data_IF_688672207440
#
_entry.id   IF_688672207440
#
_cell.length_a   1.000
_cell.length_b   1.000
_cell.length_c   1.000
_cell.angle_alpha   90.00
_cell.angle_beta   90.00
_cell.angle_gamma   90.00
#
_symmetry.space_group_name_H-M   'P 1'
#
loop_
_entity.id
_entity.type
_entity.pdbx_description
1 polymer ?
#
# COMPACT_ATOMS: atom_id res chain seq x y z
N UNK A 1 -18.51 5.51 -28.73
CA UNK A 1 -17.23 4.95 -28.43
C UNK A 1 -17.28 2.94 -28.42
N UNK A 2 -16.32 2.32 -28.84
CA UNK A 2 -16.53 1.05 -29.37
C UNK A 2 -16.55 0.22 -28.16
N UNK A 3 -17.23 -1.18 -27.70
CA UNK A 3 -16.76 -2.03 -26.75
C UNK A 3 -15.97 -3.01 -26.91
N UNK A 4 -15.12 -2.86 -25.68
CA UNK A 4 -13.71 -3.54 -25.55
C UNK A 4 -12.68 -2.95 -24.74
N UNK A 5 -12.09 -3.96 -24.55
CA UNK A 5 -10.81 -3.80 -23.31
C UNK A 5 -9.85 -2.87 -23.73
N UNK A 6 -9.62 -1.42 -23.20
CA UNK A 6 -9.10 -0.24 -23.47
C UNK A 6 -7.58 -0.88 -22.49
N UNK A 7 -6.52 -0.89 -23.25
CA UNK A 7 -5.34 -0.95 -22.40
C UNK A 7 -4.70 0.03 -22.79
N UNK A 8 -4.24 0.48 -21.16
CA UNK A 8 -3.06 1.67 -20.96
C UNK A 8 -1.77 1.17 -20.66
N UNK A 9 -0.82 1.37 -21.49
CA UNK A 9 0.80 1.25 -21.01
C UNK A 9 1.45 2.65 -20.71
N UNK A 10 1.94 2.89 -19.32
CA UNK A 10 2.04 4.11 -18.89
C UNK A 10 1.04 5.56 -19.35
N UNK A 11 -0.06 4.78 -19.01
CA UNK A 11 -0.70 5.81 -19.39
C UNK A 11 -1.43 6.08 -20.91
N UNK A 12 -0.46 6.06 -21.99
CA UNK A 12 -0.78 6.02 -22.86
C UNK A 12 -1.94 4.93 -23.61
N UNK A 13 -3.11 4.95 -24.36
CA UNK A 13 -3.83 4.07 -24.85
C UNK A 13 -3.23 3.82 -25.67
N UNK A 14 -2.79 2.11 -25.78
CA UNK A 14 -1.97 1.38 -27.01
C UNK A 14 -3.04 0.31 -27.51
N UNK A 15 -4.07 -0.12 -26.67
CA UNK A 15 -5.22 -1.04 -27.83
C UNK A 15 -5.86 -0.97 -27.24
N UNK A 16 -7.26 -1.40 -28.21
CA UNK A 16 -8.41 -1.69 -27.95
C UNK A 16 -9.03 -2.97 -28.20
N UNK A 17 -9.16 -3.95 -27.13
CA UNK A 17 -9.35 -5.59 -27.79
C UNK A 17 -10.66 -5.37 -28.03
N UNK A 18 -11.81 -5.48 -29.05
CA UNK A 18 -13.08 -5.53 -29.32
C UNK A 18 -13.62 -7.07 -27.96
N UNK A 19 -14.60 -7.05 -27.48
CA UNK A 19 -14.90 -7.75 -26.98
C UNK A 19 -15.21 -9.34 -28.04
N UNK A 20 -14.65 -10.30 -27.19
CA UNK A 20 -14.85 -11.28 -28.70
C UNK A 20 -15.96 -12.56 -27.42
N UNK A 21 -16.21 -12.18 -26.38
CA UNK A 21 -17.14 -12.85 -25.44
C UNK A 21 -17.90 -11.86 -24.30
N UNK A 22 -18.67 -12.12 -23.85
CA UNK A 22 -19.71 -11.48 -23.14
C UNK A 22 -18.50 -11.56 -21.48
N UNK A 23 -18.14 -10.54 -21.05
CA UNK A 23 -17.51 -10.13 -20.32
C UNK A 23 -17.97 -10.58 -18.93
N UNK A 24 -19.45 -10.98 -18.51
CA UNK A 24 -20.04 -11.90 -17.87
C UNK A 24 -19.02 -13.40 -17.42
N UNK A 25 -18.81 -13.64 -18.31
CA UNK A 25 -17.66 -14.91 -18.41
C UNK A 25 -16.13 -15.10 -18.06
N UNK A 26 -15.71 -13.76 -18.29
CA UNK A 26 -14.60 -13.24 -17.85
C UNK A 26 -14.26 -13.32 -15.79
N UNK A 27 -13.52 -14.22 -15.71
CA UNK A 27 -13.73 -14.55 -14.13
C UNK A 27 -12.47 -15.11 -13.31
N UNK A 28 -11.48 -14.63 -14.28
CA UNK A 28 -10.15 -15.55 -13.99
C UNK A 28 -8.92 -14.68 -14.24
N UNK A 29 -8.01 -14.17 -14.11
CA UNK A 29 -7.08 -13.01 -14.31
C UNK A 29 -5.30 -13.80 -14.22
N UNK A 30 -5.25 -14.69 -14.98
CA UNK A 30 -3.72 -15.51 -15.42
C UNK A 30 -2.46 -14.97 -16.10
N UNK A 31 -1.38 -14.71 -15.38
CA UNK A 31 -0.36 -14.32 -15.85
C UNK A 31 0.73 -14.73 -15.54
N UNK A 32 1.88 -15.13 -17.06
CA UNK A 32 2.49 -16.12 -17.02
C UNK A 32 3.84 -16.11 -17.59
N UNK A 33 4.95 -16.09 -17.81
CA UNK A 33 6.51 -16.22 -18.01
C UNK A 33 7.26 -15.21 -16.84
N UNK A 34 8.06 -15.33 -17.29
CA UNK A 34 8.97 -14.12 -15.75
C UNK A 34 8.55 -12.60 -15.92
N UNK A 35 7.59 -12.71 -15.40
CA UNK A 35 7.58 -11.37 -14.79
C UNK A 35 7.10 -11.22 -13.32
N UNK A 36 7.93 -10.30 -12.33
CA UNK A 36 7.59 -9.64 -10.99
C UNK A 36 6.46 -8.41 -11.36
N UNK A 37 5.13 -8.95 -10.54
CA UNK A 37 4.42 -8.02 -10.41
C UNK A 37 3.82 -7.45 -9.11
N UNK A 38 4.35 -5.81 -8.69
CA UNK A 38 4.29 -5.56 -7.54
C UNK A 38 2.51 -5.15 -6.68
N UNK A 39 1.75 -5.13 -8.20
CA UNK A 39 0.12 -4.93 -7.67
C UNK A 39 -0.73 -5.49 -8.78
N UNK A 40 -1.43 -6.53 -7.98
CA UNK A 40 -2.73 -6.70 -9.41
C UNK A 40 -3.68 -6.63 -8.61
N UNK A 41 -5.13 -5.68 -9.10
CA UNK A 41 -5.96 -5.17 -8.42
C UNK A 41 -7.38 -4.84 -9.39
N UNK A 42 -8.80 -4.97 -8.70
CA UNK A 42 -9.98 -4.53 -9.84
C UNK A 42 -10.37 -3.40 -9.14
N UNK A 43 -10.12 -2.20 -10.17
CA UNK A 43 -11.05 -1.37 -9.94
C UNK A 43 -12.42 -1.19 -10.39
N UNK A 44 -13.24 -1.04 -9.44
CA UNK A 44 -15.10 -1.00 -10.04
C UNK A 44 -15.07 0.28 -10.78
N UNK A 45 -16.16 1.00 -12.03
CA UNK A 45 -15.69 1.75 -11.93
C UNK A 45 -14.68 2.69 -12.62
N UNK A 46 -14.01 1.72 -13.10
CA UNK A 46 -12.71 2.61 -13.89
C UNK A 46 -12.82 3.98 -14.63
N UNK A 47 -13.78 3.93 -15.89
CA UNK A 47 -14.18 5.11 -16.30
C UNK A 47 -14.54 6.25 -15.58
N UNK A 48 -14.88 6.13 -14.34
CA UNK A 48 -15.20 7.26 -13.57
C UNK A 48 -13.58 7.56 -12.40
N UNK A 49 -12.75 6.78 -12.74
CA UNK A 49 -11.89 6.79 -11.61
C UNK A 49 -10.92 7.84 -12.29
N UNK A 50 -9.85 8.41 -10.87
CA UNK A 50 -8.78 9.41 -11.47
C UNK A 50 -7.46 8.51 -12.09
N UNK A 51 -7.48 7.12 -11.95
CA UNK A 51 -6.26 6.57 -12.00
C UNK A 51 -5.96 6.53 -13.82
N UNK A 52 -6.75 6.88 -14.96
CA UNK A 52 -6.31 7.26 -15.73
C UNK A 52 -5.91 8.71 -16.12
N UNK A 53 -5.95 9.95 -15.38
CA UNK A 53 -5.49 10.98 -15.77
C UNK A 53 -4.31 11.26 -15.65
N UNK A 54 -3.50 10.41 -14.36
CA UNK A 54 -1.86 10.40 -14.27
C UNK A 54 -1.15 9.32 -15.55
N UNK A 55 -1.76 8.60 -16.02
CA UNK A 55 -1.56 7.97 -16.93
C UNK A 55 -0.43 8.88 -17.94
N UNK A 56 -1.69 9.27 -18.63
CA UNK A 56 -1.58 10.38 -19.91
C UNK A 56 -0.44 11.49 -19.81
N UNK A 57 0.23 11.29 -18.72
CA UNK A 57 1.14 12.94 -18.50
C UNK A 57 2.63 12.84 -18.85
N UNK A 58 3.12 11.07 -19.30
CA UNK A 58 4.39 11.32 -19.43
C UNK A 58 5.34 11.36 -18.43
N UNK A 59 4.75 11.82 -17.13
CA UNK A 59 5.39 12.47 -15.75
C UNK A 59 6.87 11.30 -15.66
N UNK A 60 7.80 11.92 -15.54
CA UNK A 60 9.25 11.29 -15.05
C UNK A 60 8.76 11.39 -13.57
N UNK A 61 9.15 9.92 -13.31
CA UNK A 61 9.04 9.49 -11.48
C UNK A 61 9.43 10.49 -10.38
N UNK A 62 10.56 11.52 -10.84
CA UNK A 62 10.91 12.61 -10.21
C UNK A 62 10.19 14.02 -10.41
N UNK A 63 8.80 14.43 -10.94
CA UNK A 63 8.35 15.22 -10.83
C UNK A 63 6.95 15.04 -9.90
N UNK A 64 6.72 15.84 -8.87
CA UNK A 64 5.11 16.10 -8.06
C UNK A 64 3.98 15.48 -9.32
N UNK A 65 3.11 14.25 -8.91
CA UNK A 65 2.14 14.54 -9.02
C UNK A 65 0.98 15.33 -8.88
N UNK A 66 0.45 16.29 -9.81
CA UNK A 66 -0.37 17.25 -9.55
C UNK A 66 -1.81 16.84 -9.46
N UNK A 67 -1.89 15.64 -8.57
CA UNK A 67 -3.37 15.14 -8.07
C UNK A 67 -3.87 15.99 -6.64
N UNK A 68 -4.30 16.90 -7.31
CA UNK A 68 -5.30 17.62 -6.10
C UNK A 68 -6.78 17.83 -6.84
N UNK A 69 -7.40 17.40 -5.89
CA UNK A 69 -9.19 16.96 -6.58
C UNK A 69 -9.10 15.61 -7.05
N UNK A 70 -9.38 14.91 -6.09
CA UNK A 70 -11.10 14.05 -5.72
C UNK A 70 -10.74 12.41 -4.53
N UNK A 71 -10.02 12.97 -3.83
CA UNK A 71 -9.44 12.08 -3.09
C UNK A 71 -10.15 12.62 -1.57
N UNK A 72 -10.94 12.42 -0.57
CA UNK A 72 -11.17 13.43 1.22
C UNK A 72 -9.87 13.36 1.39
N UNK A 73 -9.45 14.19 1.74
CA UNK A 73 -8.11 14.42 2.40
C UNK A 73 -6.47 13.81 1.11
N UNK A 74 -5.89 14.08 -0.07
CA UNK A 74 -4.84 13.99 -0.51
C UNK A 74 -4.08 14.87 0.29
N UNK A 75 -2.94 14.42 1.12
CA UNK A 75 -1.74 15.71 1.60
C UNK A 75 -0.35 15.38 0.99
N UNK A 76 -0.28 16.47 0.22
CA UNK A 76 0.89 16.79 -0.73
C UNK A 76 1.75 17.87 0.20
N UNK A 77 3.09 17.69 0.65
CA UNK A 77 4.01 18.61 1.40
C UNK A 77 4.77 17.70 2.41
N UNK A 78 5.83 17.96 2.19
CA UNK A 78 7.29 17.53 2.93
C UNK A 78 7.50 17.87 3.96
N UNK A 79 6.81 18.54 4.52
CA UNK A 79 7.42 19.31 5.70
C UNK A 79 6.20 18.71 7.16
N UNK A 80 5.38 17.83 7.39
CA UNK A 80 4.25 17.88 7.88
C UNK A 80 3.96 16.46 8.54
N UNK A 81 4.75 15.95 9.83
CA UNK A 81 3.95 14.49 9.94
C UNK A 81 2.45 14.36 9.70
N UNK A 82 1.85 13.43 8.84
CA UNK A 82 0.53 12.77 8.67
C UNK A 82 -0.02 12.61 9.95
N UNK A 83 -0.96 12.35 10.31
CA UNK A 83 -1.93 12.24 11.30
C UNK A 83 -3.08 11.84 11.05
N UNK A 84 -4.10 10.50 10.38
CA UNK A 84 -5.27 10.48 10.15
C UNK A 84 -6.05 9.04 10.37
N UNK A 85 -7.45 8.87 10.29
CA UNK A 85 -8.24 7.78 10.43
C UNK A 85 -7.85 6.97 9.52
N UNK A 86 -7.70 5.77 10.07
CA UNK A 86 -8.09 4.34 8.98
C UNK A 86 -9.80 4.39 9.02
N UNK A 87 -10.63 4.88 8.27
CA UNK A 87 -11.83 3.97 8.24
C UNK A 87 -12.49 2.97 8.16
N UNK A 88 -13.52 2.25 9.03
CA UNK A 88 -13.74 1.46 10.01
C UNK A 88 -12.92 0.66 10.29
N UNK A 89 -11.47 0.96 10.63
CA UNK A 89 -10.59 0.53 11.62
C UNK A 89 -9.40 -0.70 11.42
N UNK A 90 -8.26 -1.05 11.39
CA UNK A 90 -8.14 -2.32 10.83
C UNK A 90 -8.54 -3.92 11.67
N UNK A 91 -8.66 -4.70 11.08
CA UNK A 91 -9.14 -5.75 11.05
C UNK A 91 -8.21 -7.11 9.86
N UNK A 92 -8.59 -8.02 10.83
CA UNK A 92 -7.87 -9.48 9.64
C UNK A 92 -8.08 -9.15 8.00
N UNK A 93 -7.37 -9.12 7.10
CA UNK A 93 -7.76 -9.46 5.55
C UNK A 93 -7.91 -7.81 5.22
N UNK A 94 -7.64 -7.02 5.65
CA UNK A 94 -7.11 -5.48 5.01
C UNK A 94 -5.53 -5.48 4.90
N UNK A 95 -5.31 -4.53 3.97
CA UNK A 95 -3.61 -3.94 3.57
C UNK A 95 -4.14 -2.65 3.77
N UNK A 96 -2.78 -2.10 3.98
CA UNK A 96 -2.71 -1.02 3.93
C UNK A 96 -1.28 -0.55 2.99
N UNK A 97 -1.48 0.02 1.56
CA UNK A 97 -0.49 0.40 0.72
C UNK A 97 -0.25 1.64 1.08
N UNK A 98 1.48 1.64 0.61
CA UNK A 98 2.10 2.85 0.58
C UNK A 98 3.06 3.02 -0.75
N UNK A 99 3.02 3.94 -1.38
CA UNK A 99 4.18 4.56 -2.33
C UNK A 99 4.72 6.05 -1.65
N UNK A 100 5.80 5.98 -2.15
CA UNK A 100 6.32 6.87 -1.10
C UNK A 100 8.06 7.24 -2.16
N UNK A 101 9.08 8.12 -1.91
CA UNK A 101 10.32 8.19 -2.10
C UNK A 101 10.80 8.37 -0.67
N UNK A 102 12.45 7.77 -0.63
CA UNK A 102 12.93 7.86 0.84
C UNK A 102 13.70 9.66 0.64
N UNK A 103 13.55 10.61 1.62
CA UNK A 103 14.42 11.68 0.88
C UNK A 103 15.92 12.00 0.81
N UNK A 104 16.25 12.50 0.20
CA UNK A 104 18.10 12.48 -0.13
C UNK A 104 18.74 12.58 0.78
N UNK A 105 18.32 13.43 1.67
CA UNK A 105 18.61 13.53 3.48
C UNK A 105 18.61 13.04 3.88
N UNK A 106 17.81 11.72 4.12
CA UNK A 106 17.19 10.86 5.26
C UNK A 106 18.24 10.70 6.24
N UNK A 107 17.57 10.99 7.41
CA UNK A 107 18.23 10.11 8.47
C UNK A 107 17.08 8.60 8.64
N UNK A 108 15.66 9.23 8.72
CA UNK A 108 14.89 8.31 8.94
C UNK A 108 13.54 8.52 9.29
N UNK A 109 12.62 7.74 8.49
CA UNK A 109 11.49 7.59 8.77
C UNK A 109 10.58 6.71 9.39
N UNK A 110 9.18 6.95 9.57
CA UNK A 110 8.23 5.92 10.52
C UNK A 110 6.66 5.89 10.22
N UNK A 111 6.43 4.82 10.08
CA UNK A 111 4.82 4.50 9.78
C UNK A 111 4.59 3.81 10.99
N UNK A 112 3.37 4.62 11.38
CA UNK A 112 2.70 4.07 13.13
C UNK A 112 1.25 3.93 12.93
N UNK A 113 1.28 2.71 13.29
CA UNK A 113 -0.26 2.78 13.60
C UNK A 113 -0.67 2.40 15.41
N UNK A 114 -1.38 3.44 15.53
CA UNK A 114 -1.96 3.84 16.76
C UNK A 114 -3.42 3.86 16.99
N UNK A 115 -3.84 3.10 17.89
CA UNK A 115 -5.15 2.78 18.98
C UNK A 115 -5.81 4.58 19.16
N UNK A 116 -7.27 3.93 18.79
CA UNK A 116 -8.30 5.15 19.62
C UNK A 116 -8.37 5.32 20.75
N UNK A 117 -9.51 6.53 20.81
CA UNK A 117 -9.45 7.53 21.99
C UNK A 117 -8.23 8.22 22.62
N UNK A 118 -7.06 7.66 23.13
CA UNK A 118 -5.96 8.20 23.61
C UNK A 118 -4.43 8.99 22.54
N UNK A 119 -4.69 8.10 21.17
CA UNK A 119 -3.32 8.41 20.24
C UNK A 119 -2.05 7.82 21.15
N UNK A 120 -2.10 7.70 21.97
CA UNK A 120 -0.88 7.25 23.18
C UNK A 120 -0.33 6.09 22.46
N UNK A 121 -0.94 4.95 22.71
CA UNK A 121 -0.82 3.81 22.38
C UNK A 121 -0.24 3.50 20.73
N UNK A 122 1.04 2.96 20.44
CA UNK A 122 1.26 2.43 18.95
C UNK A 122 1.38 0.96 18.56
N UNK A 123 0.39 0.48 18.10
CA UNK A 123 0.43 -1.21 17.95
C UNK A 123 1.60 -1.92 17.18
N UNK A 124 1.99 -0.69 16.12
CA UNK A 124 2.95 -1.04 15.34
C UNK A 124 3.80 0.33 15.11
N UNK A 125 4.92 0.36 15.50
CA UNK A 125 5.46 1.13 15.25
C UNK A 125 6.78 0.56 13.99
N UNK A 126 6.85 0.73 12.72
CA UNK A 126 7.77 0.79 11.47
C UNK A 126 8.54 1.91 11.47
N UNK A 127 10.02 1.44 11.95
CA UNK A 127 10.88 2.72 11.47
C UNK A 127 12.19 2.43 10.89
N UNK A 128 11.92 2.86 9.12
CA UNK A 128 13.04 2.38 8.81
C UNK A 128 14.41 3.97 8.62
N UNK A 129 15.35 3.29 9.30
CA UNK A 129 16.95 3.88 9.15
C UNK A 129 17.29 3.56 7.95
N UNK A 130 18.70 4.48 7.79
CA UNK A 130 19.53 3.93 6.21
C UNK A 130 19.95 2.75 6.44
N UNK A 131 20.42 2.32 7.87
CA UNK A 131 21.11 1.14 8.24
C UNK A 131 20.28 0.13 8.75
N UNK A 132 19.35 0.59 9.18
CA UNK A 132 18.35 -0.73 9.79
C UNK A 132 16.52 -0.51 9.38
N UNK A 133 16.25 -1.41 9.86
CA UNK A 133 14.54 -1.24 10.23
C UNK A 133 14.08 -1.44 11.56
N UNK A 134 13.51 -0.40 12.51
CA UNK A 134 13.60 -0.86 13.63
C UNK A 134 11.78 -1.37 13.57
N UNK A 135 11.39 -2.11 14.47
CA UNK A 135 10.21 -2.13 14.41
C UNK A 135 9.61 -2.72 16.23
N UNK A 136 8.52 -2.07 17.01
CA UNK A 136 8.55 -1.78 18.05
C UNK A 136 6.74 -1.88 18.13
N UNK A 137 6.57 -1.64 19.51
CA UNK A 137 5.16 -0.92 20.23
C UNK A 137 5.12 -0.26 21.20
N UNK A 138 4.21 1.00 21.52
CA UNK A 138 4.24 1.42 22.52
C UNK A 138 3.55 1.29 23.11
N UNK A 139 3.74 1.28 24.70
CA UNK A 139 2.21 0.97 25.84
C UNK A 139 2.25 1.20 26.78
N UNK A 140 1.29 2.25 27.16
CA UNK A 140 1.73 2.64 28.10
C UNK A 140 2.64 3.62 28.92
N UNK A 141 3.00 4.26 27.77
CA UNK A 141 4.07 5.49 27.90
C UNK A 141 5.71 5.00 27.46
N UNK A 142 5.61 3.62 27.61
CA UNK A 142 6.63 2.80 27.32
C UNK A 142 6.78 1.83 25.96
N UNK A 143 8.04 1.93 25.40
CA UNK A 143 8.65 1.22 24.26
C UNK A 143 9.11 -0.41 24.76
N UNK A 144 7.91 -1.30 24.03
CA UNK A 144 8.61 -2.80 24.13
C UNK A 144 9.55 -2.98 23.58
N UNK A 145 9.61 -4.43 24.01
CA UNK A 145 11.26 -4.95 23.53
C UNK A 145 11.03 -4.69 21.43
N UNK A 146 12.19 -4.00 21.69
CA UNK A 146 12.34 -3.70 20.42
C UNK A 146 12.78 -5.01 19.00
N UNK A 147 12.88 -5.06 18.31
CA UNK A 147 13.34 -5.81 17.07
C UNK A 147 13.83 -4.79 16.07
N UNK A 148 15.53 -5.65 15.71
CA UNK A 148 16.25 -4.86 14.95
C UNK A 148 15.99 -5.44 14.08
N UNK A 149 16.30 -4.57 12.40
CA UNK A 149 16.49 -5.50 11.00
C UNK A 149 17.53 -4.89 10.23
N UNK A 150 19.16 -5.04 10.93
CA UNK A 150 20.33 -4.44 10.43
C UNK A 150 19.91 -4.42 8.68
N UNK A 151 20.27 -3.27 8.09
CA UNK A 151 19.99 -3.21 6.65
C UNK A 151 18.78 -2.92 6.14
N UNK A 152 18.24 -2.77 4.95
CA UNK A 152 16.66 -2.87 4.59
C UNK A 152 16.73 -2.18 3.20
N UNK A 153 15.64 -2.89 2.62
CA UNK A 153 15.46 -2.52 0.96
C UNK A 153 14.92 -0.49 0.99
N UNK A 154 15.54 0.29 1.84
CA UNK A 154 14.95 1.47 1.46
C UNK A 154 16.39 2.69 1.77
N UNK A 155 16.43 3.29 0.77
CA UNK A 155 18.27 4.13 0.02
C UNK A 155 17.08 5.48 0.15
N UNK A 156 18.43 6.63 -0.11
CA UNK A 156 17.82 8.10 -0.07
C UNK A 156 17.93 8.18 -1.36
N UNK A 157 16.89 8.88 -1.72
CA UNK A 157 16.58 8.93 -3.10
C UNK A 157 16.02 8.09 -3.32
N UNK A 158 15.75 7.03 -3.38
CA UNK A 158 15.26 6.26 -3.39
C UNK A 158 13.15 5.91 -3.40
N UNK A 159 12.55 5.22 -4.58
CA UNK A 159 11.23 5.08 -4.36
C UNK A 159 11.25 4.02 -3.46
N UNK A 160 9.99 3.28 -3.19
CA UNK A 160 9.30 2.28 -2.69
C UNK A 160 8.28 2.10 -2.68
N UNK A 161 7.39 1.23 -2.57
CA UNK A 161 5.93 0.38 -2.88
C UNK A 161 6.20 -0.80 -1.33
N UNK A 162 5.09 0.01 -0.56
CA UNK A 162 5.03 -0.89 0.72
C UNK A 162 3.37 -1.76 0.72
N UNK A 163 3.25 -2.61 1.29
CA UNK A 163 2.45 -3.08 1.37
C UNK A 163 2.79 -3.96 3.27
N UNK A 164 1.84 -3.21 3.83
CA UNK A 164 1.18 -4.15 4.96
C UNK A 164 -0.20 -5.11 5.31
N UNK A 165 0.10 -5.85 5.47
CA UNK A 165 -0.87 -7.03 5.41
C UNK A 165 -1.33 -7.33 6.75
N UNK A 166 -2.63 -7.22 7.10
CA UNK A 166 -3.16 -7.85 8.55
C UNK A 166 -3.40 -8.95 8.31
N UNK A 167 -2.87 -9.83 8.86
CA UNK A 167 -2.86 -11.03 9.27
C UNK A 167 -4.04 -11.40 10.52
N UNK A 168 -4.66 -12.54 10.64
CA UNK A 168 -5.20 -12.36 12.31
C UNK A 168 -4.33 -12.46 13.39
N UNK A 169 -3.03 -13.11 13.18
CA UNK A 169 -2.05 -12.87 14.57
C UNK A 169 -0.94 -11.59 14.17
N UNK A 170 -0.96 -11.49 12.85
CA UNK A 170 0.70 -10.41 12.52
C UNK A 170 0.24 -9.45 11.82
N UNK A 171 1.28 -8.39 11.65
CA UNK A 171 1.35 -7.63 9.92
C UNK A 171 2.50 -8.09 9.47
N UNK A 172 2.32 -8.48 8.29
CA UNK A 172 3.18 -9.02 6.99
C UNK A 172 3.91 -7.56 6.20
N UNK A 173 5.00 -7.10 6.11
CA UNK A 173 5.59 -6.43 5.72
C UNK A 173 5.84 -6.84 4.32
N UNK A 174 5.54 -6.30 3.03
CA UNK A 174 6.24 -6.33 1.85
C UNK A 174 6.88 -5.28 0.97
N UNK A 175 7.86 -5.13 0.96
CA UNK A 175 8.26 -4.01 0.40
C UNK A 175 8.98 -4.52 -1.03
N UNK A 176 8.47 -3.03 -2.07
CA UNK A 176 8.94 -3.22 -3.87
C UNK A 176 8.43 -4.70 -4.14
N UNK A 177 7.63 -5.34 -3.71
CA UNK A 177 7.22 -6.67 -4.10
C UNK A 177 7.46 -8.08 -3.52
N UNK A 178 8.61 -7.75 -2.46
CA UNK A 178 9.25 -9.03 -2.01
C UNK A 178 8.78 -8.65 -0.15
N UNK A 179 8.25 -9.88 0.34
CA UNK A 179 8.57 -10.25 1.63
C UNK A 179 9.50 -9.47 2.80
N UNK A 180 9.42 -8.17 3.27
CA UNK A 180 10.43 -8.06 4.43
C UNK A 180 10.60 -8.52 5.37
N UNK A 181 9.22 -8.59 6.38
CA UNK A 181 9.20 -8.53 7.67
C UNK A 181 7.97 -9.01 7.95
N UNK A 182 7.73 -10.32 9.06
CA UNK A 182 6.63 -10.34 10.30
C UNK A 182 6.53 -9.13 11.41
N UNK A 183 5.80 -8.95 11.96
CA UNK A 183 5.35 -8.38 13.17
C UNK A 183 4.25 -8.92 13.68
N UNK A 184 4.06 -9.64 14.95
CA UNK A 184 3.13 -10.42 15.54
C UNK A 184 2.19 -9.22 16.94
N UNK A 185 1.20 -9.24 16.66
CA UNK A 185 0.25 -8.65 17.16
C UNK A 185 0.44 -8.42 18.87
N UNK A 186 0.83 -7.16 19.13
CA UNK A 186 0.66 -6.83 20.28
C UNK A 186 -0.22 -6.38 21.23
N UNK A 187 -0.65 -5.39 20.28
CA UNK A 187 -2.25 -4.75 20.84
C UNK A 187 -3.23 -5.71 19.32
N UNK A 188 -4.57 -5.77 20.12
CA UNK A 188 -5.41 -6.27 19.44
C UNK A 188 -5.89 -5.26 18.32
N UNK A 189 -5.95 -6.05 17.16
CA UNK A 189 -5.72 -4.87 15.74
C UNK A 189 -7.32 -4.16 15.65
N UNK A 190 -8.15 -4.61 15.85
CA UNK A 190 -9.41 -3.77 16.16
C UNK A 190 -9.42 -2.67 16.71
N UNK A 191 -8.56 -2.58 17.70
CA UNK A 191 -8.32 -1.40 18.23
C UNK A 191 -7.43 -0.18 17.24
N UNK A 192 -6.77 -0.63 16.37
CA UNK A 192 -6.06 0.42 15.76
C UNK A 192 -6.91 0.90 14.48
N UNK A 193 -6.77 2.29 14.78
CA UNK A 193 -7.84 3.31 13.92
C UNK A 193 -7.13 4.39 13.72
N UNK A 194 -6.17 4.76 13.47
CA UNK A 194 -5.05 5.72 13.30
C UNK A 194 -3.91 5.50 12.69
N UNK A 195 -3.62 6.46 11.62
CA UNK A 195 -2.36 5.96 10.96
C UNK A 195 -1.46 7.54 11.25
N UNK A 196 -0.45 7.19 11.43
CA UNK A 196 0.56 8.05 11.69
C UNK A 196 1.96 8.06 11.00
N UNK A 197 2.33 8.92 9.74
CA UNK A 197 3.76 9.16 8.83
C UNK A 197 4.21 10.34 9.21
N UNK A 198 5.69 9.84 9.28
CA UNK A 198 6.33 11.31 10.41
C UNK A 198 8.27 10.93 9.56
N UNK A 199 8.62 12.13 9.82
CA UNK A 199 10.26 11.99 9.23
C UNK A 199 10.86 12.17 7.69
N UNK A 200 11.65 12.21 7.12
CA UNK A 200 12.23 12.29 6.04
C UNK A 200 12.03 11.26 4.68
N UNK A 201 10.72 11.37 4.62
CA UNK A 201 9.44 10.74 3.37
C UNK A 201 8.49 11.30 2.78
N UNK A 202 8.98 11.45 1.61
CA UNK A 202 7.81 12.35 0.19
C UNK A 202 6.62 10.87 0.55
N UNK A 203 5.40 11.02 0.97
CA UNK A 203 4.49 10.04 0.34
C UNK A 203 3.61 10.54 -0.02
N UNK A 204 3.58 9.57 -1.96
CA UNK A 204 2.69 9.84 -2.98
C UNK A 204 1.66 9.54 -2.54
N UNK A 205 1.22 8.23 -2.27
CA UNK A 205 0.08 7.57 -2.38
C UNK A 205 -0.05 6.94 -0.75
N UNK A 206 -1.39 6.77 -0.40
CA UNK A 206 -1.32 5.70 0.50
C UNK A 206 -2.95 5.16 -0.07
N UNK A 207 -3.43 4.10 0.33
CA UNK A 207 -4.66 3.51 0.30
C UNK A 207 -4.72 2.12 0.92
N UNK A 208 -6.22 1.89 1.54
CA UNK A 208 -6.91 0.79 2.42
C UNK A 208 -7.49 -0.11 1.74
N UNK A 209 -7.04 -1.40 1.38
CA UNK A 209 -7.44 -2.65 0.67
C UNK A 209 -7.69 -3.78 1.22
N UNK A 210 -9.12 -3.58 0.84
CA UNK A 210 -9.86 -5.25 1.36
C UNK A 210 -9.28 -6.26 0.38
N UNK A 211 -8.64 -7.06 1.31
CA UNK A 211 -8.34 -8.33 0.73
C UNK A 211 -9.66 -9.57 0.85
N UNK A 212 -10.40 -9.32 -0.40
CA UNK A 212 -11.66 -9.94 -0.60
C UNK A 212 -10.60 -11.52 -0.39
N UNK A 213 -11.38 -12.47 0.38
CA UNK A 213 -10.88 -13.76 1.16
C UNK A 213 -11.27 -14.47 -0.30
N UNK A 214 -10.18 -15.24 -0.94
CA UNK A 214 -9.96 -16.07 -1.89
C UNK A 214 -10.90 -16.49 -2.53
N UNK A 215 -11.09 -16.31 -3.65
CA UNK A 215 -11.79 -17.32 -4.48
C UNK A 215 -12.12 -18.79 -4.29
N UNK A 216 -12.66 -19.25 -3.60
CA UNK A 216 -12.47 -20.97 -3.88
C UNK A 216 -12.11 -21.47 -4.94
N UNK A 217 -11.14 -21.75 -5.37
CA UNK A 217 -10.37 -22.15 -7.09
C UNK A 217 -10.94 -23.98 -6.28
N UNK A 218 -12.03 -24.49 -6.61
CA UNK A 218 -12.37 -25.86 -6.81
C UNK A 218 -11.90 -26.04 -8.29
N UNK A 219 -11.78 -27.30 -8.12
CA UNK A 219 -11.04 -28.10 -9.17
C UNK A 219 -12.69 -28.95 -9.27
N UNK A 220 -13.14 -28.93 -10.65
CA UNK A 220 -14.22 -30.48 -10.67
C UNK A 220 -13.19 -31.18 -10.68
N UNK A 221 -12.77 -32.46 -10.14
CA UNK A 221 -12.94 -33.64 -10.34
C UNK A 221 -13.23 -34.17 -11.77
N UNK A 222 -13.07 -34.35 -12.26
CA UNK A 222 -13.23 -35.74 -13.53
C UNK A 222 -12.30 -36.12 -12.98
N UNK A 223 -12.31 -37.40 -13.40
CA UNK A 223 -13.02 -38.97 -13.58
C UNK A 223 -12.49 -38.95 -15.10
#
# INVERSE_FOLDING_TARGET
MGEGYEVYLNGKRCYLFKHRMSLEKVNALKIDKDVIINTVGVVKNWSTSTFNKELNSGISRTKHSDIQYDIPHPVSSPSKAYSGPIPGGLRAGVALFFQGVVASDCDRFKINLHTGANNQDIAFHFNPRMDSVVLNSYTMGKWDNQLDRPGGPFVRGGAFDIIMVVNPGNYEVIVNGLKYCTFNHRIPVDKVTTLGIVGDVFMNKFSIIELVKTLKITYPACI
#
